data_IF_558525334439
#
_entry.id   IF_558525334439
#
_cell.length_a   1.000
_cell.length_b   1.000
_cell.length_c   1.000
_cell.angle_alpha   90.00
_cell.angle_beta   90.00
_cell.angle_gamma   90.00
#
_symmetry.space_group_name_H-M   'P 1'
#
loop_
_entity.id
_entity.type
_entity.pdbx_description
1 polymer ?
#
# COMPACT_ATOMS: atom_id res chain seq x y z
N UNK A 1 3.18 19.78 37.23
CA UNK A 1 3.28 20.15 35.96
C UNK A 1 1.81 19.64 35.17
N UNK A 2 0.67 20.80 35.20
CA UNK A 2 -0.26 19.93 34.21
C UNK A 2 0.12 19.40 33.12
N UNK A 3 -0.28 18.72 32.74
CA UNK A 3 -0.31 18.06 31.19
C UNK A 3 -0.93 19.39 30.13
N UNK A 4 -0.34 19.43 29.02
CA UNK A 4 -1.22 20.20 28.01
C UNK A 4 -2.08 18.59 27.85
N UNK A 5 -3.67 18.92 27.16
CA UNK A 5 -4.69 18.21 26.78
C UNK A 5 -3.97 17.64 25.75
N UNK A 6 -4.91 16.39 25.08
CA UNK A 6 -4.35 16.08 23.66
C UNK A 6 -4.96 16.97 22.65
N UNK A 7 -4.15 17.02 21.35
CA UNK A 7 -4.56 17.77 20.42
C UNK A 7 -6.27 16.74 19.56
N UNK A 8 -6.55 17.94 18.89
CA UNK A 8 -7.86 17.79 18.44
C UNK A 8 -7.61 16.75 17.20
N UNK A 9 -8.26 15.78 16.48
CA UNK A 9 -8.47 15.21 15.33
C UNK A 9 -8.07 15.76 14.35
N UNK A 10 -8.62 17.41 14.24
CA UNK A 10 -8.04 18.76 13.00
C UNK A 10 -6.79 18.93 13.48
N UNK A 11 -6.38 19.04 14.40
CA UNK A 11 -4.86 20.27 14.44
C UNK A 11 -4.08 19.10 14.34
N UNK A 12 -4.17 17.67 14.72
CA UNK A 12 -3.46 16.40 14.32
C UNK A 12 -2.99 16.50 12.86
N UNK A 13 -4.33 16.57 12.30
CA UNK A 13 -4.10 16.19 10.73
C UNK A 13 -3.54 17.46 9.91
N UNK A 14 -3.87 18.55 10.68
CA UNK A 14 -3.03 19.51 10.15
C UNK A 14 -1.49 19.45 10.04
N UNK A 15 -0.92 18.98 11.09
CA UNK A 15 0.36 18.21 11.48
C UNK A 15 0.86 17.73 10.70
N UNK A 16 0.20 16.37 10.53
CA UNK A 16 0.46 15.51 9.82
C UNK A 16 0.49 15.48 8.71
N UNK A 17 -0.28 17.08 7.77
CA UNK A 17 0.03 17.46 6.71
C UNK A 17 1.10 18.16 6.48
N UNK A 18 1.28 18.89 7.30
CA UNK A 18 3.02 19.32 7.21
C UNK A 18 3.98 18.45 7.44
N UNK A 19 3.56 17.80 8.46
CA UNK A 19 4.85 16.75 8.20
C UNK A 19 5.38 15.80 7.11
N UNK A 20 4.12 15.65 5.98
CA UNK A 20 4.21 15.02 4.97
C UNK A 20 4.88 16.13 3.80
N UNK A 21 4.51 17.24 4.23
CA UNK A 21 5.02 18.26 3.30
C UNK A 21 6.75 18.54 3.39
N UNK A 22 6.95 18.02 4.63
CA UNK A 22 8.45 18.28 5.16
C UNK A 22 9.29 17.25 4.66
N UNK A 23 8.09 16.10 4.92
CA UNK A 23 9.55 14.88 4.16
C UNK A 23 9.29 14.57 2.87
N UNK A 24 8.27 15.64 1.90
CA UNK A 24 8.34 15.43 0.30
C UNK A 24 10.03 16.61 0.38
N UNK A 25 9.97 18.03 0.89
CA UNK A 25 10.78 18.33 0.81
C UNK A 25 12.32 17.99 1.12
N UNK A 26 12.47 17.50 2.15
CA UNK A 26 13.82 16.69 2.44
C UNK A 26 14.23 15.64 1.26
N UNK A 27 13.19 14.62 0.53
CA UNK A 27 13.25 13.82 -0.30
C UNK A 27 13.81 14.36 -1.29
N UNK A 28 12.90 15.35 -1.86
CA UNK A 28 13.59 16.30 -2.82
C UNK A 28 14.49 16.85 -3.00
N UNK A 29 15.07 17.44 -1.81
CA UNK A 29 16.63 17.96 -1.74
C UNK A 29 17.51 16.64 -2.13
N UNK A 30 17.65 15.29 -1.37
CA UNK A 30 18.34 14.29 -1.79
C UNK A 30 18.56 14.10 -2.99
N UNK A 31 17.05 13.93 -3.94
CA UNK A 31 16.84 13.53 -5.22
C UNK A 31 17.57 14.57 -6.43
N UNK A 32 17.05 15.73 -5.87
CA UNK A 32 18.46 17.11 -6.83
C UNK A 32 19.74 17.02 -6.62
N UNK A 33 20.21 16.70 -5.46
CA UNK A 33 21.46 16.61 -4.73
C UNK A 33 21.78 15.54 -6.11
N UNK A 34 21.41 14.03 -6.19
CA UNK A 34 21.82 12.83 -6.56
C UNK A 34 21.44 13.07 -7.63
N UNK A 35 20.66 14.06 -8.31
CA UNK A 35 20.89 14.25 -9.80
C UNK A 35 22.10 14.65 -10.19
N UNK A 36 22.70 15.82 -9.40
CA UNK A 36 24.03 16.41 -10.21
C UNK A 36 24.92 15.28 -10.00
N UNK A 37 25.16 14.44 -9.02
CA UNK A 37 25.82 13.37 -8.70
C UNK A 37 25.96 12.76 -9.83
N UNK A 38 24.74 12.37 -10.19
CA UNK A 38 24.44 11.22 -11.64
C UNK A 38 24.73 11.81 -13.00
N UNK A 39 24.72 13.15 -13.14
CA UNK A 39 24.98 14.05 -13.77
C UNK A 39 26.38 13.99 -14.18
N UNK A 40 27.65 14.24 -13.15
CA UNK A 40 28.86 13.85 -13.33
C UNK A 40 29.85 12.85 -13.60
N UNK A 41 28.91 11.76 -12.94
CA UNK A 41 28.93 10.48 -13.47
C UNK A 41 28.76 9.84 -14.51
N UNK A 42 27.77 10.48 -15.27
CA UNK A 42 27.72 10.01 -17.03
C UNK A 42 28.51 10.38 -17.43
N UNK A 43 28.99 12.61 -17.44
CA UNK A 43 29.86 12.96 -18.04
C UNK A 43 31.43 12.07 -17.66
N UNK A 44 31.60 11.60 -16.44
CA UNK A 44 33.22 10.75 -16.33
C UNK A 44 33.09 9.60 -17.21
N UNK A 45 31.63 9.17 -17.68
CA UNK A 45 31.90 8.04 -18.02
C UNK A 45 31.71 8.08 -19.53
N UNK A 46 30.92 9.11 -20.21
CA UNK A 46 31.20 9.59 -21.47
C UNK A 46 32.47 10.05 -21.82
N UNK A 47 33.27 10.06 -20.85
CA UNK A 47 34.84 10.88 -21.03
C UNK A 47 35.43 9.21 -21.45
N UNK A 48 35.44 8.75 -20.47
CA UNK A 48 36.75 6.99 -20.45
C UNK A 48 36.16 6.61 -21.55
N UNK A 49 34.44 6.18 -22.33
CA UNK A 49 34.10 5.29 -22.84
C UNK A 49 34.12 5.28 -24.71
N UNK A 50 33.82 7.06 -24.70
CA UNK A 50 32.84 7.76 -25.40
C UNK A 50 31.52 7.91 -25.62
N UNK A 51 31.26 8.77 -26.75
CA UNK A 51 29.79 9.34 -26.34
C UNK A 51 28.91 7.82 -27.11
N UNK A 52 29.63 7.22 -28.04
CA UNK A 52 28.77 6.21 -28.56
C UNK A 52 28.00 5.12 -27.31
N UNK A 53 28.98 4.66 -26.37
CA UNK A 53 29.41 3.52 -25.70
C UNK A 53 27.90 3.98 -24.74
N UNK A 54 27.08 4.63 -24.63
CA UNK A 54 25.98 4.87 -23.68
C UNK A 54 25.08 4.92 -24.20
N UNK A 55 25.10 5.04 -25.33
CA UNK A 55 23.06 4.92 -26.32
C UNK A 55 23.13 2.63 -26.31
N UNK A 56 22.36 2.35 -25.29
CA UNK A 56 22.19 1.40 -25.70
C UNK A 56 21.58 1.11 -26.71
N UNK A 57 22.25 -0.42 -27.35
CA UNK A 57 21.76 -0.38 -28.94
C UNK A 57 20.40 -1.25 -29.09
N UNK A 58 19.54 -0.56 -30.00
CA UNK A 58 18.51 -1.26 -30.48
C UNK A 58 17.99 -2.57 -30.42
N UNK A 59 17.55 -3.05 -29.78
CA UNK A 59 17.09 -4.47 -29.79
C UNK A 59 16.03 -4.94 -31.27
N UNK A 60 16.40 -5.93 -32.13
CA UNK A 60 16.00 -6.35 -33.40
C UNK A 60 14.51 -6.26 -33.19
N UNK A 61 13.92 -5.79 -34.43
CA UNK A 61 12.58 -6.05 -34.33
C UNK A 61 11.70 -7.03 -33.80
N UNK A 62 12.54 -8.03 -34.29
CA UNK A 62 11.60 -9.11 -33.97
C UNK A 62 11.79 -10.06 -32.83
N UNK A 63 12.59 -9.27 -31.90
CA UNK A 63 13.26 -9.42 -30.75
C UNK A 63 12.04 -8.75 -29.49
N UNK A 64 11.61 -7.32 -30.47
CA UNK A 64 10.95 -6.67 -29.44
C UNK A 64 9.34 -7.07 -29.51
N UNK A 65 8.90 -7.76 -30.94
CA UNK A 65 7.63 -8.14 -30.98
C UNK A 65 7.54 -9.18 -30.32
N UNK A 66 8.49 -10.72 -30.16
CA UNK A 66 8.60 -11.20 -29.50
C UNK A 66 8.04 -11.12 -28.38
N UNK A 67 8.94 -10.14 -27.12
CA UNK A 67 8.03 -9.03 -26.01
C UNK A 67 6.57 -8.58 -25.60
N UNK A 68 5.43 -8.67 -26.81
CA UNK A 68 4.66 -8.10 -27.57
C UNK A 68 4.61 -6.71 -27.47
N UNK A 69 3.33 -5.72 -27.55
CA UNK A 69 3.64 -4.59 -27.89
C UNK A 69 4.06 -3.50 -26.67
N UNK A 70 4.35 -2.41 -27.09
CA UNK A 70 5.25 -1.61 -26.18
C UNK A 70 4.00 -0.61 -25.57
N UNK A 71 3.02 -1.01 -26.41
CA UNK A 71 1.51 0.10 -25.55
C UNK A 71 1.20 -0.55 -24.27
N UNK A 72 0.90 0.51 -23.55
CA UNK A 72 0.10 0.16 -22.30
C UNK A 72 -1.04 0.48 -22.33
N UNK A 73 -1.59 0.48 -21.15
CA UNK A 73 -2.33 1.39 -20.42
C UNK A 73 -2.30 2.88 -19.34
N UNK A 74 -0.97 2.37 -18.85
CA UNK A 74 -0.58 3.80 -18.78
C UNK A 74 0.71 3.34 -17.71
N UNK A 75 1.39 3.89 -16.84
CA UNK A 75 2.43 3.66 -16.02
C UNK A 75 2.05 3.64 -14.20
N UNK A 76 1.78 2.62 -13.65
CA UNK A 76 1.48 2.81 -12.15
C UNK A 76 2.69 2.92 -10.92
N UNK A 77 2.71 3.59 -10.72
CA UNK A 77 3.82 3.28 -9.41
C UNK A 77 3.17 3.09 -7.56
N UNK A 78 3.87 1.86 -7.20
CA UNK A 78 3.14 1.60 -5.85
C UNK A 78 4.04 1.17 -4.88
N UNK A 79 3.90 1.54 -3.93
CA UNK A 79 4.42 1.68 -2.92
C UNK A 79 3.14 0.57 -1.84
N UNK A 80 3.85 -0.57 -0.78
CA UNK A 80 2.70 -1.41 -0.11
C UNK A 80 3.31 -2.47 0.68
N UNK A 81 2.53 -3.20 0.67
CA UNK A 81 2.53 -4.58 1.50
C UNK A 81 2.13 -5.72 0.96
N UNK A 82 2.09 -6.91 1.59
CA UNK A 82 1.69 -7.99 0.84
C UNK A 82 0.10 -8.30 -0.21
N UNK A 83 -0.41 -7.53 -0.10
CA UNK A 83 -1.51 -7.65 -1.18
C UNK A 83 -0.44 -7.05 -2.67
N UNK A 84 0.47 -6.47 -2.48
CA UNK A 84 0.89 -5.72 -3.78
C UNK A 84 2.25 -6.32 -4.04
N UNK A 85 2.70 -7.23 -3.18
CA UNK A 85 4.05 -7.96 -2.99
C UNK A 85 3.83 -9.24 -2.28
N UNK A 86 2.78 -10.18 -3.03
CA UNK A 86 2.75 -11.65 -2.66
C UNK A 86 3.17 -12.80 -3.57
N UNK A 87 3.83 -13.93 -3.17
CA UNK A 87 4.62 -14.60 -3.89
C UNK A 87 3.55 -15.18 -5.37
N UNK A 88 4.19 -15.28 -6.08
CA UNK A 88 3.91 -15.33 -7.82
C UNK A 88 2.12 -14.70 -8.32
N UNK A 89 0.99 -14.65 -7.32
CA UNK A 89 0.06 -13.38 -7.72
C UNK A 89 0.03 -12.39 -6.99
N UNK A 90 -0.34 -11.36 -7.14
CA UNK A 90 -0.69 -10.27 -6.38
C UNK A 90 -1.45 -9.15 -6.95
N UNK A 91 -1.88 -8.09 -6.36
CA UNK A 91 -2.76 -7.37 -7.39
C UNK A 91 -1.98 -6.23 -8.73
N UNK A 92 -0.72 -6.51 -8.04
CA UNK A 92 0.27 -5.36 -9.34
C UNK A 92 0.76 -5.98 -10.87
N UNK A 93 0.71 -7.66 -9.73
CA UNK A 93 1.32 -8.50 -11.27
C UNK A 93 0.49 -8.67 -12.30
N UNK A 94 -1.20 -8.95 -11.35
CA UNK A 94 -2.22 -9.10 -12.16
C UNK A 94 -2.35 -7.64 -13.20
N UNK A 95 -2.18 -6.45 -12.42
CA UNK A 95 -3.24 -5.23 -13.38
C UNK A 95 -1.79 -5.17 -14.51
N UNK A 96 -0.88 -5.46 -14.54
CA UNK A 96 0.30 -5.91 -15.62
C UNK A 96 -0.14 -6.74 -16.56
N UNK A 97 -0.54 -8.45 -16.11
CA UNK A 97 -0.57 -9.29 -16.65
C UNK A 97 -1.90 -9.39 -17.77
N UNK A 98 -2.98 -8.98 -16.60
CA UNK A 98 -4.40 -9.30 -17.13
C UNK A 98 -4.66 -7.68 -17.55
N UNK A 99 -4.30 -7.10 -17.52
CA UNK A 99 -4.81 -5.36 -17.32
C UNK A 99 -4.03 -4.86 -18.68
N UNK A 100 -2.82 -5.24 -18.67
CA UNK A 100 -2.00 -4.07 -19.51
C UNK A 100 -1.15 -2.78 -19.24
N UNK A 101 -1.56 -2.86 -17.65
CA UNK A 101 -0.40 -1.52 -17.14
C UNK A 101 0.60 -2.06 -16.82
N UNK A 102 1.46 -0.85 -16.81
CA UNK A 102 3.43 -0.76 -16.70
C UNK A 102 3.27 -0.76 -15.07
N UNK A 103 4.00 -1.64 -14.22
CA UNK A 103 4.18 -1.82 -12.99
C UNK A 103 5.57 -1.12 -12.46
N UNK A 104 5.80 0.28 -12.10
CA UNK A 104 6.85 0.26 -11.30
C UNK A 104 6.72 0.40 -9.67
N UNK A 105 7.05 -0.61 -8.64
CA UNK A 105 6.75 -0.90 -7.28
C UNK A 105 8.21 -0.84 -6.81
N UNK A 106 7.56 -0.70 -4.99
CA UNK A 106 8.78 -0.60 -3.95
C UNK A 106 8.10 -1.29 -3.01
N UNK A 107 6.42 -1.65 -2.99
CA UNK A 107 5.72 -2.52 -2.22
C UNK A 107 6.61 -3.21 -1.93
N UNK A 108 6.61 -4.15 -0.58
CA UNK A 108 7.04 -5.05 0.31
C UNK A 108 6.23 -5.61 1.27
N UNK A 109 6.32 -7.42 1.24
CA UNK A 109 5.51 -7.77 2.40
C UNK A 109 5.85 -7.70 4.00
N UNK A 110 4.76 -7.24 4.30
CA UNK A 110 5.12 -7.21 6.01
C UNK A 110 5.52 -5.49 6.65
N UNK A 111 5.41 -4.90 5.14
CA UNK A 111 5.54 -3.09 5.95
C UNK A 111 4.57 -2.96 6.11
N UNK A 112 4.37 -1.86 7.46
CA UNK A 112 3.61 -0.94 8.25
C UNK A 112 3.50 -0.05 7.82
N UNK A 113 2.19 0.72 7.43
CA UNK A 113 2.01 1.75 6.98
C UNK A 113 3.15 3.06 7.62
N UNK A 114 2.99 2.60 9.12
CA UNK A 114 3.45 3.60 10.32
C UNK A 114 4.91 3.93 9.73
N UNK A 115 5.49 2.54 9.41
CA UNK A 115 6.83 2.35 9.09
C UNK A 115 7.16 3.14 7.42
N UNK A 116 6.20 3.06 6.61
CA UNK A 116 6.34 3.86 5.13
C UNK A 116 6.58 5.05 5.57
N UNK A 117 5.35 5.88 6.62
CA UNK A 117 5.54 6.96 6.18
C UNK A 117 6.57 7.47 7.27
N UNK A 118 7.61 7.17 8.22
CA UNK A 118 8.16 7.63 9.30
C UNK A 118 9.85 6.92 9.12
N UNK A 119 9.58 5.98 8.84
CA UNK A 119 11.18 5.14 8.64
C UNK A 119 11.92 5.46 7.60
N UNK A 120 13.91 5.78 7.72
CA UNK A 120 14.43 6.21 6.96
C UNK A 120 14.62 5.64 5.79
N UNK A 121 14.36 5.80 4.84
CA UNK A 121 14.47 5.38 3.44
C UNK A 121 13.54 4.57 2.71
N UNK A 122 12.35 3.94 3.21
CA UNK A 122 11.08 3.62 2.34
C UNK A 122 10.57 5.27 1.63
N UNK A 123 9.98 5.81 2.06
CA UNK A 123 9.36 7.21 1.15
C UNK A 123 10.35 7.88 0.40
N UNK A 124 11.82 7.64 0.72
CA UNK A 124 12.66 8.25 -0.33
C UNK A 124 13.03 7.01 -1.62
N UNK A 125 12.69 6.11 -0.84
CA UNK A 125 12.97 4.93 -1.94
C UNK A 125 11.22 5.15 -2.87
N UNK A 126 10.27 5.46 -3.01
CA UNK A 126 9.09 5.52 -3.39
C UNK A 126 8.87 7.16 -4.23
N UNK A 127 9.93 7.53 -3.83
CA UNK A 127 10.09 8.90 -4.45
C UNK A 127 11.51 9.07 -5.35
N UNK A 128 11.83 7.80 -4.97
CA UNK A 128 13.07 7.90 -6.28
C UNK A 128 12.42 6.84 -7.55
N UNK A 129 11.57 6.16 -7.15
CA UNK A 129 10.94 5.28 -7.75
C UNK A 129 10.14 6.17 -8.94
N UNK A 130 9.29 7.15 -8.24
CA UNK A 130 8.52 8.50 -9.21
C UNK A 130 9.19 9.18 -10.26
N UNK A 131 10.47 9.47 -9.66
CA UNK A 131 11.36 10.13 -10.31
C UNK A 131 11.95 9.22 -11.15
N UNK A 132 12.06 8.08 -11.25
CA UNK A 132 12.98 7.14 -11.96
C UNK A 132 11.74 7.15 -13.35
N UNK A 133 10.50 6.76 -12.98
CA UNK A 133 9.28 6.77 -14.20
C UNK A 133 9.72 8.23 -15.04
N UNK A 134 9.48 9.55 -14.54
CA UNK A 134 10.00 11.06 -14.79
C UNK A 134 10.86 11.04 -15.86
N UNK A 135 11.85 10.55 -15.00
CA UNK A 135 13.30 10.21 -16.07
C UNK A 135 13.00 9.70 -17.30
N UNK A 136 12.15 8.62 -17.68
CA UNK A 136 12.04 7.92 -18.87
C UNK A 136 10.93 8.89 -19.86
N UNK A 137 10.68 10.13 -19.32
CA UNK A 137 9.68 11.01 -20.20
C UNK A 137 8.00 10.57 -19.91
N UNK A 138 7.82 9.84 -18.96
CA UNK A 138 6.54 9.46 -18.52
C UNK A 138 5.78 9.79 -17.67
N UNK A 139 4.30 10.06 -17.50
CA UNK A 139 4.20 10.34 -16.61
C UNK A 139 3.24 9.16 -15.77
N UNK A 140 2.73 8.94 -14.52
CA UNK A 140 2.76 7.64 -14.06
C UNK A 140 0.95 8.02 -14.31
N UNK A 141 -0.14 7.23 -14.88
CA UNK A 141 -1.28 7.64 -14.90
C UNK A 141 -1.61 7.73 -13.45
N UNK A 142 -1.47 6.64 -12.50
CA UNK A 142 -1.71 6.49 -10.85
C UNK A 142 -0.35 6.13 -9.96
N UNK A 143 -0.41 6.42 -9.03
CA UNK A 143 -0.03 6.00 -8.20
C UNK A 143 -0.99 5.18 -7.04
N UNK A 144 -0.53 3.79 -6.38
CA UNK A 144 -0.96 3.00 -5.57
C UNK A 144 -0.17 2.95 -4.64
N UNK A 145 -1.81 2.93 -3.66
CA UNK A 145 -0.64 2.89 -2.25
C UNK A 145 -1.36 1.90 -1.23
N UNK A 146 -1.03 1.05 -0.50
CA UNK A 146 -1.50 -0.32 -0.04
C UNK A 146 -1.01 -0.71 0.94
N UNK A 147 -1.44 -0.58 2.44
CA UNK A 147 -0.88 -0.67 3.78
C UNK A 147 -2.26 -0.77 5.39
N UNK A 148 -0.93 -1.12 6.08
CA UNK A 148 -1.92 -1.03 7.52
C UNK A 148 -2.49 -2.72 7.87
N UNK A 149 -2.56 -3.36 6.88
CA UNK A 149 -2.75 -4.80 7.68
C UNK A 149 -1.72 -5.31 8.59
N UNK A 150 -0.19 -5.02 8.31
CA UNK A 150 0.39 -5.66 8.86
C UNK A 150 0.65 -4.43 10.24
N UNK A 151 -0.17 -3.43 10.20
CA UNK A 151 -0.36 -2.54 12.01
C UNK A 151 -1.64 -2.99 12.69
N UNK A 152 -2.47 -4.08 12.30
CA UNK A 152 -3.60 -4.67 12.70
C UNK A 152 -3.72 -6.49 12.54
N UNK A 153 -2.60 -6.65 12.27
CA UNK A 153 -2.48 -8.05 12.34
C UNK A 153 -0.82 -8.48 12.65
N UNK A 154 -0.59 -10.35 12.61
CA UNK A 154 0.56 -10.27 13.19
C UNK A 154 0.58 -10.37 14.88
N UNK A 155 1.87 -9.64 15.55
CA UNK A 155 2.16 -9.52 16.89
C UNK A 155 1.19 -8.60 17.45
N UNK A 156 0.94 -7.85 16.72
CA UNK A 156 0.11 -6.38 17.14
C UNK A 156 -1.74 -6.71 17.06
N UNK A 157 -1.82 -7.77 16.51
CA UNK A 157 -3.42 -8.17 16.63
C UNK A 157 -3.87 -8.26 18.03
N UNK A 158 -3.11 -9.23 18.80
CA UNK A 158 -3.42 -9.60 20.07
C UNK A 158 -3.77 -8.68 20.85
N UNK A 159 -3.09 -7.28 20.83
CA UNK A 159 -3.24 -6.10 22.17
C UNK A 159 -4.63 -5.65 21.16
N UNK A 160 -5.26 -5.74 20.11
CA UNK A 160 -6.44 -5.47 19.50
C UNK A 160 -7.88 -5.94 20.52
N UNK A 161 -7.63 -6.97 21.38
CA UNK A 161 -8.82 -7.88 21.96
C UNK A 161 -8.57 -7.74 23.11
N UNK A 162 -9.54 -8.02 24.20
CA UNK A 162 -10.20 -8.38 25.05
C UNK A 162 -9.75 -9.90 25.40
N UNK A 163 -9.74 -10.37 26.15
CA UNK A 163 -9.47 -11.70 26.44
C UNK A 163 -11.37 -11.91 26.82
N UNK A 164 -11.92 -13.46 26.10
CA UNK A 164 -13.27 -13.45 25.78
C UNK A 164 -13.96 -14.06 27.25
N UNK A 165 -13.01 -13.90 28.49
CA UNK A 165 -13.77 -14.05 30.13
C UNK A 165 -13.80 -12.36 31.10
N UNK A 166 -13.09 -11.54 30.00
CA UNK A 166 -12.87 -10.21 30.91
C UNK A 166 -14.22 -9.91 30.72
N UNK A 167 -14.85 -9.18 31.72
CA UNK A 167 -15.83 -8.09 31.87
C UNK A 167 -16.16 -7.62 30.20
N UNK A 168 -15.27 -6.93 29.53
CA UNK A 168 -15.83 -6.58 27.89
C UNK A 168 -15.07 -6.84 27.25
N UNK A 169 -15.34 -8.44 26.80
CA UNK A 169 -14.84 -9.09 25.32
C UNK A 169 -15.16 -8.46 23.79
N UNK A 170 -14.34 -9.27 22.94
CA UNK A 170 -14.20 -8.59 21.91
C UNK A 170 -13.49 -7.67 21.55
N UNK A 171 -12.99 -6.68 20.24
CA UNK A 171 -12.07 -5.91 19.86
C UNK A 171 -12.27 -4.74 21.17
N UNK A 172 -11.10 -4.83 21.78
CA UNK A 172 -10.70 -3.17 22.75
C UNK A 172 -11.04 -2.03 22.43
N UNK A 173 -12.39 -1.61 22.26
CA UNK A 173 -12.33 -0.02 21.33
C UNK A 173 -11.47 1.04 21.60
N UNK A 174 -11.33 0.98 22.31
CA UNK A 174 -9.93 2.23 22.80
C UNK A 174 -8.71 1.87 22.40
N UNK A 175 -8.12 0.98 22.37
CA UNK A 175 -7.02 0.26 21.49
C UNK A 175 -7.04 0.44 19.59
N UNK A 176 -8.22 0.03 19.70
CA UNK A 176 -8.52 -0.17 18.26
C UNK A 176 -8.79 1.58 17.35
N UNK A 177 -8.79 2.52 18.40
CA UNK A 177 -9.17 3.87 18.09
C UNK A 177 -8.06 4.66 17.79
N UNK A 178 -7.32 4.01 19.20
CA UNK A 178 -5.92 4.85 18.80
C UNK A 178 -5.06 4.36 17.89
N UNK A 179 -4.80 2.78 17.56
CA UNK A 179 -4.05 2.26 16.45
C UNK A 179 -5.07 2.90 15.14
N UNK A 180 -6.32 2.63 14.51
CA UNK A 180 -6.37 2.77 13.72
C UNK A 180 -6.87 4.56 13.28
N UNK A 181 -7.72 5.53 14.34
CA UNK A 181 -8.11 6.67 14.15
C UNK A 181 -6.69 7.89 14.70
N UNK A 182 -5.99 7.46 14.89
CA UNK A 182 -4.60 7.99 15.41
C UNK A 182 -3.46 7.89 14.39
N UNK A 183 -2.93 6.51 15.05
CA UNK A 183 -1.50 5.67 14.27
C UNK A 183 -1.58 5.47 12.97
N UNK A 184 -2.51 4.67 12.02
CA UNK A 184 -2.79 4.48 11.01
C UNK A 184 -2.89 5.93 9.74
N UNK A 185 -3.80 6.89 10.72
CA UNK A 185 -4.63 7.62 9.47
C UNK A 185 -3.42 9.07 9.65
N UNK A 186 -2.83 9.06 10.75
CA UNK A 186 -2.02 10.12 10.73
C UNK A 186 -0.57 9.54 9.94
N UNK A 187 0.10 8.65 9.60
CA UNK A 187 0.51 7.77 8.38
C UNK A 187 -0.06 8.31 7.20
N UNK A 188 -0.72 7.48 7.28
CA UNK A 188 -1.77 7.87 5.38
C UNK A 188 -1.59 9.32 5.41
N UNK A 189 -2.08 10.28 5.98
CA UNK A 189 -2.02 11.71 5.84
C UNK A 189 -1.01 11.88 5.73
N UNK A 190 0.41 11.69 5.81
CA UNK A 190 1.86 12.16 5.96
C UNK A 190 2.51 11.58 4.62
N UNK A 191 2.00 10.13 4.09
CA UNK A 191 2.60 9.62 3.15
C UNK A 191 1.61 10.10 1.78
N UNK A 192 0.47 10.19 1.77
CA UNK A 192 -0.35 10.98 1.04
C UNK A 192 0.16 13.03 0.65
N UNK A 193 0.37 13.22 1.69
CA UNK A 193 0.67 14.72 1.36
C UNK A 193 1.79 15.11 0.62
N UNK A 194 3.06 14.08 1.26
CA UNK A 194 4.48 14.11 0.74
C UNK A 194 4.50 13.35 -0.60
N UNK A 195 3.95 12.46 -1.41
CA UNK A 195 3.27 12.43 -2.74
C UNK A 195 3.00 13.33 -3.42
N UNK A 196 1.76 14.05 -2.87
CA UNK A 196 1.51 15.07 -3.78
C UNK A 196 1.87 16.38 -3.77
N UNK A 197 2.82 16.41 -3.19
CA UNK A 197 3.41 17.75 -2.31
C UNK A 197 5.36 17.48 -3.58
N UNK A 198 5.23 16.04 -3.70
CA UNK A 198 6.49 15.47 -5.15
C UNK A 198 6.00 15.89 -6.16
N UNK A 199 4.40 15.07 -6.46
CA UNK A 199 4.11 15.48 -8.52
C UNK A 199 3.83 16.72 -8.11
N UNK A 200 3.37 17.82 -7.21
CA UNK A 200 3.03 18.81 -7.45
C UNK A 200 4.57 20.15 -7.97
N UNK A 201 5.71 19.45 -7.26
CA UNK A 201 6.61 19.81 -7.65
C UNK A 201 7.62 19.57 -9.12
N UNK A 202 7.27 18.22 -9.10
CA UNK A 202 7.88 17.80 -10.45
C UNK A 202 7.38 18.09 -11.40
N UNK A 203 5.98 17.77 -11.36
CA UNK A 203 5.22 18.26 -12.37
C UNK A 203 4.21 19.36 -12.36
N UNK A 204 3.93 20.31 -12.00
CA UNK A 204 3.13 21.49 -11.45
C UNK A 204 1.63 20.70 -11.56
N UNK A 205 1.36 19.81 -11.30
CA UNK A 205 -0.19 18.92 -11.39
C UNK A 205 0.09 17.79 -10.29
N UNK A 206 -1.35 17.39 -10.08
CA UNK A 206 -1.18 16.27 -8.87
C UNK A 206 -1.27 15.15 -9.78
N UNK A 207 -1.41 13.81 -9.18
CA UNK A 207 -2.08 12.73 -10.31
C UNK A 207 -2.67 11.95 -9.10
N UNK A 208 -3.31 11.23 -9.46
CA UNK A 208 -4.80 10.16 -9.13
C UNK A 208 -3.51 9.38 -8.54
N UNK A 209 -4.43 9.26 -6.74
CA UNK A 209 -4.03 8.14 -6.09
C UNK A 209 -4.75 7.24 -5.68
N UNK A 210 -4.91 5.78 -5.97
CA UNK A 210 -5.42 4.79 -5.55
C UNK A 210 -5.22 4.33 -3.84
N UNK A 211 -5.73 4.73 -3.01
CA UNK A 211 -5.55 3.98 -1.59
C UNK A 211 -6.42 2.65 -0.97
N UNK A 212 -6.33 1.70 -1.09
CA UNK A 212 -7.76 0.98 -0.69
C UNK A 212 -7.63 0.13 0.80
N UNK A 213 -8.74 -0.48 1.13
CA UNK A 213 -8.60 -1.61 2.40
C UNK A 213 -8.67 -2.58 1.87
N UNK A 214 -9.26 -3.42 3.18
CA UNK A 214 -9.12 -5.25 2.47
C UNK A 214 -10.05 -5.25 2.74
N UNK A 215 -10.62 -6.63 2.04
CA UNK A 215 -11.70 -7.46 2.27
C UNK A 215 -11.84 -8.39 3.67
N UNK A 216 -12.61 -8.68 3.93
CA UNK A 216 -13.35 -9.44 5.10
C UNK A 216 -12.07 -10.70 4.59
N UNK A 217 -11.11 -10.73 5.95
CA UNK A 217 -10.32 -11.90 5.91
C UNK A 217 -10.85 -13.28 7.12
N UNK A 218 -10.87 -14.58 6.57
CA UNK A 218 -11.57 -15.61 7.07
C UNK A 218 -10.70 -16.15 8.06
N UNK A 219 -10.73 -15.93 9.10
CA UNK A 219 -9.43 -16.42 10.51
C UNK A 219 -9.73 -17.83 10.74
N UNK A 220 -9.83 -18.31 9.75
CA UNK A 220 -9.49 -20.50 10.19
C UNK A 220 -7.87 -21.00 10.36
N UNK A 221 -7.31 -19.80 10.48
CA UNK A 221 -5.57 -20.56 11.27
C UNK A 221 -4.86 -21.06 9.94
N UNK A 222 -5.06 -21.08 9.09
CA UNK A 222 -3.78 -21.46 7.46
C UNK A 222 -3.09 -20.07 7.68
N UNK A 223 -1.77 -20.27 7.97
CA UNK A 223 -0.55 -19.62 7.42
C UNK A 223 0.03 -19.68 5.86
N UNK A 224 1.22 -19.18 5.42
CA UNK A 224 1.50 -19.23 4.29
C UNK A 224 2.03 -21.01 3.71
N UNK A 225 1.32 -21.39 2.32
CA UNK A 225 1.22 -22.59 1.94
C UNK A 225 0.47 -23.66 3.18
N UNK A 226 -0.49 -23.18 3.81
CA UNK A 226 -1.09 -24.15 4.75
C UNK A 226 -0.43 -23.91 6.46
N UNK A 227 0.50 -23.55 6.40
CA UNK A 227 0.82 -23.37 7.70
C UNK A 227 2.10 -24.16 8.20
N UNK A 228 2.72 -25.00 7.10
CA UNK A 228 3.94 -25.99 7.73
C UNK A 228 5.18 -25.56 8.03
N UNK A 229 5.86 -26.03 9.31
CA UNK A 229 7.35 -25.62 9.43
C UNK A 229 7.76 -24.33 9.59
N UNK A 230 8.55 -23.38 9.47
CA UNK A 230 8.47 -22.26 9.61
C UNK A 230 8.62 -21.12 8.72
N UNK A 231 7.01 -21.39 7.96
CA UNK A 231 6.27 -20.58 7.23
C UNK A 231 5.61 -19.92 7.62
N UNK A 232 5.47 -18.42 6.92
CA UNK A 232 4.79 -17.19 7.72
C UNK A 232 3.41 -17.52 7.77
N UNK A 233 2.92 -16.84 8.83
CA UNK A 233 1.37 -16.69 9.36
C UNK A 233 1.16 -18.52 10.49
N UNK A 234 -0.07 -18.71 10.94
CA UNK A 234 -1.14 -18.00 10.70
C UNK A 234 -1.07 -16.25 11.77
N UNK A 235 -1.61 -15.26 11.17
CA UNK A 235 -1.34 -13.67 11.64
C UNK A 235 -2.59 -13.20 12.68
N UNK A 236 -3.83 -13.93 12.42
CA UNK A 236 -4.92 -13.61 12.92
C UNK A 236 -4.92 -15.03 14.49
N UNK A 237 -4.56 -16.07 14.05
CA UNK A 237 -5.03 -17.46 14.69
C UNK A 237 -4.48 -17.39 16.13
N UNK A 238 -2.93 -16.89 16.49
CA UNK A 238 -2.20 -16.68 17.39
C UNK A 238 -2.88 -15.72 18.55
N UNK A 239 -3.17 -14.47 17.78
CA UNK A 239 -4.17 -13.58 19.12
C UNK A 239 -4.95 -13.84 19.59
N UNK A 240 -6.42 -14.61 18.29
CA UNK A 240 -7.30 -15.31 18.63
C UNK A 240 -7.28 -16.02 19.95
N UNK A 241 -6.33 -17.36 19.70
CA UNK A 241 -6.11 -18.15 20.65
C UNK A 241 -5.92 -18.03 22.27
N UNK A 242 -4.43 -16.77 22.29
CA UNK A 242 -4.00 -16.52 22.84
C UNK A 242 -5.16 -15.32 24.23
N UNK A 243 -6.14 -14.88 23.34
CA UNK A 243 -7.40 -14.13 24.05
C UNK A 243 -8.66 -15.31 24.37
N UNK A 244 -8.52 -16.33 23.79
CA UNK A 244 -9.63 -17.42 24.38
C UNK A 244 -11.03 -17.46 23.43
N UNK A 245 -10.32 -17.03 21.91
CA UNK A 245 -11.73 -16.81 21.00
C UNK A 245 -11.43 -18.48 20.05
N UNK A 246 -11.92 -19.39 20.44
CA UNK A 246 -12.08 -21.22 19.71
C UNK A 246 -13.26 -20.52 18.54
N UNK A 247 -14.30 -20.10 18.33
CA UNK A 247 -15.26 -20.16 17.44
C UNK A 247 -15.21 -18.89 15.96
N UNK A 248 -14.58 -20.17 15.00
CA UNK A 248 -14.54 -19.31 13.97
C UNK A 248 -16.00 -18.18 13.28
N UNK A 249 -17.15 -18.65 13.59
CA UNK A 249 -18.11 -17.46 13.58
C UNK A 249 -17.69 -16.09 14.36
N UNK A 250 -17.75 -16.48 15.76
CA UNK A 250 -16.77 -14.57 16.60
C UNK A 250 -16.19 -14.37 16.18
N UNK A 251 -14.76 -15.19 15.31
CA UNK A 251 -13.81 -14.77 14.81
C UNK A 251 -13.91 -13.60 13.60
N UNK A 252 -14.76 -14.55 12.85
CA UNK A 252 -15.21 -13.96 11.58
C UNK A 252 -16.07 -12.48 11.81
N UNK A 253 -16.61 -12.14 12.55
CA UNK A 253 -17.44 -11.35 13.43
C UNK A 253 -16.47 -9.86 13.83
N UNK A 254 -15.71 -10.62 14.63
CA UNK A 254 -14.98 -9.29 15.52
C UNK A 254 -13.32 -9.13 14.19
N UNK A 255 -13.21 -9.86 12.94
CA UNK A 255 -12.27 -9.47 12.29
C UNK A 255 -13.32 -8.31 11.06
N UNK A 256 -14.07 -8.78 10.92
CA UNK A 256 -15.61 -7.72 9.71
C UNK A 256 -15.30 -6.56 10.29
N UNK A 257 -15.38 -6.52 11.79
CA UNK A 257 -15.50 -5.61 12.79
C UNK A 257 -14.64 -4.46 12.59
N UNK A 258 -13.31 -5.05 12.81
CA UNK A 258 -12.07 -4.52 12.92
C UNK A 258 -11.42 -3.37 11.48
N UNK A 259 -12.12 -4.50 10.22
CA UNK A 259 -11.68 -3.84 8.56
C UNK A 259 -12.65 -3.06 8.27
N UNK A 260 -14.14 -3.12 8.64
CA UNK A 260 -15.08 -2.36 8.45
C UNK A 260 -14.73 -0.65 9.53
N UNK A 261 -14.12 -0.60 10.35
CA UNK A 261 -13.37 0.74 11.57
C UNK A 261 -11.97 0.80 10.01
N UNK A 262 -11.55 0.05 9.69
CA UNK A 262 -9.70 1.02 8.81
C UNK A 262 -10.52 1.00 7.60
N UNK A 263 -11.62 0.26 6.94
CA UNK A 263 -12.13 0.84 5.81
C UNK A 263 -12.63 2.15 5.79
N UNK A 264 -13.26 2.24 6.76
CA UNK A 264 -13.92 4.10 6.76
C UNK A 264 -13.52 4.88 7.39
N UNK A 265 -11.74 4.52 8.20
CA UNK A 265 -11.07 5.52 8.48
C UNK A 265 -10.51 6.16 7.16
N UNK A 266 -9.84 4.98 6.18
CA UNK A 266 -9.29 5.57 5.02
C UNK A 266 -10.03 5.89 4.16
N UNK A 267 -11.08 5.71 4.07
CA UNK A 267 -12.33 6.52 3.64
C UNK A 267 -12.48 7.90 3.74
N UNK A 268 -12.38 8.14 5.24
CA UNK A 268 -12.38 9.41 5.67
C UNK A 268 -11.21 10.63 5.32
N UNK A 269 -10.24 9.78 5.49
CA UNK A 269 -8.75 10.04 5.26
C UNK A 269 -9.51 10.70 3.50
N UNK A 270 -9.31 9.87 2.69
CA UNK A 270 -9.13 10.16 1.40
C UNK A 270 -10.37 11.20 1.03
N UNK A 271 -11.22 11.39 1.90
CA UNK A 271 -12.39 12.43 1.32
C UNK A 271 -11.73 13.75 1.83
N UNK A 272 -10.92 13.97 2.58
CA UNK A 272 -10.23 14.82 3.74
C UNK A 272 -9.92 16.27 2.49
N UNK A 273 -10.21 17.57 2.41
CA UNK A 273 -10.23 18.66 1.58
C UNK A 273 -9.06 19.12 0.45
N UNK A 274 -7.67 18.58 1.02
CA UNK A 274 -6.68 18.07 1.09
C UNK A 274 -6.30 17.17 -0.17
N UNK A 275 -7.18 15.98 -0.20
CA UNK A 275 -6.83 14.47 -1.24
C UNK A 275 -8.26 14.40 -2.01
N UNK A 276 -9.30 14.81 -1.78
CA UNK A 276 -10.52 14.72 -2.40
C UNK A 276 -10.66 15.23 -3.84
N UNK A 277 -9.42 15.53 -4.25
CA UNK A 277 -9.38 15.93 -5.83
C UNK A 277 -9.11 14.96 -6.66
N UNK A 278 -8.02 14.46 -6.25
CA UNK A 278 -7.13 13.49 -6.35
C UNK A 278 -6.31 11.94 -6.20
N UNK A 279 -6.91 12.11 -4.77
CA UNK A 279 -7.11 10.54 -3.83
C UNK A 279 -8.21 10.11 -3.87
N UNK A 280 -8.43 8.89 -4.35
CA UNK A 280 -9.85 7.76 -4.36
C UNK A 280 -8.81 6.68 -3.60
N UNK A 281 -10.29 6.38 -2.36
CA UNK A 281 -10.42 5.18 -2.08
C UNK A 281 -11.25 3.99 -2.75
N UNK A 282 -10.30 2.82 -2.69
CA UNK A 282 -11.03 1.83 -3.41
C UNK A 282 -11.65 0.71 -1.96
N UNK A 283 -12.93 0.86 -2.40
CA UNK A 283 -13.58 -0.27 -1.78
C UNK A 283 -13.95 -1.96 -1.90
N UNK A 284 -12.50 -3.02 -1.21
CA UNK A 284 -12.61 -3.96 -1.81
C UNK A 284 -13.65 -4.90 -0.95
N UNK A 285 -14.35 -4.06 0.11
CA UNK A 285 -15.60 -5.55 0.71
C UNK A 285 -16.16 -5.53 0.13
N UNK A 286 -16.61 -7.38 0.57
CA UNK A 286 -17.79 -8.18 -0.70
C UNK A 286 -17.00 -8.51 -1.81
N UNK A 287 -15.94 -8.37 -2.02
CA UNK A 287 -15.27 -8.84 -3.20
C UNK A 287 -15.03 -10.34 -3.26
N UNK A 288 -14.72 -10.83 -2.22
CA UNK A 288 -14.58 -12.34 -1.74
C UNK A 288 -15.30 -12.98 -0.97
N UNK A 289 -15.75 -14.18 -1.29
CA UNK A 289 -16.62 -14.92 -0.56
C UNK A 289 -15.89 -15.27 0.20
N UNK A 290 -16.68 -15.05 1.33
CA UNK A 290 -16.41 -15.80 3.20
C UNK A 290 -16.91 -16.69 3.42
N UNK A 291 -18.15 -17.17 2.61
CA UNK A 291 -19.60 -18.56 2.66
C UNK A 291 -18.80 -19.78 2.68
N UNK A 292 -19.50 -20.84 2.34
CA UNK A 292 -18.83 -22.20 2.56
C UNK A 292 -18.13 -22.57 1.71
N UNK A 293 -17.37 -21.41 0.68
CA UNK A 293 -16.68 -22.05 -0.26
C UNK A 293 -15.23 -21.32 -0.25
N UNK A 294 -15.21 -20.29 1.01
CA UNK A 294 -14.06 -19.38 1.12
C UNK A 294 -12.76 -19.70 0.52
N UNK A 295 -12.23 -21.39 0.61
CA UNK A 295 -11.13 -21.55 0.82
C UNK A 295 -10.92 -21.15 -0.85
N UNK A 296 -11.33 -21.25 -1.76
CA UNK A 296 -11.51 -21.34 -3.02
C UNK A 296 -10.99 -19.92 -3.45
N UNK A 297 -10.97 -18.84 -2.30
CA UNK A 297 -10.88 -17.54 -2.60
C UNK A 297 -9.94 -17.02 -1.35
N UNK A 298 -9.71 -17.33 -1.06
CA UNK A 298 -8.68 -17.20 0.53
C UNK A 298 -7.35 -18.73 0.25
N UNK A 299 -6.52 -18.31 -0.09
CA UNK A 299 -5.31 -18.91 0.08
C UNK A 299 -4.96 -19.33 1.70
N UNK A 300 -4.98 -18.31 2.68
CA UNK A 300 -5.09 -18.76 4.18
C UNK A 300 -5.57 -17.61 4.69
N UNK A 301 -5.52 -17.37 5.93
CA UNK A 301 -6.62 -16.87 6.85
C UNK A 301 -6.24 -15.26 6.31
N UNK A 302 -5.97 -14.65 5.74
CA UNK A 302 -5.56 -13.30 5.49
C UNK A 302 -5.19 -12.89 3.80
N UNK A 303 -4.71 -13.74 2.97
CA UNK A 303 -4.01 -13.38 1.83
C UNK A 303 -5.67 -14.22 0.54
N UNK A 304 -5.71 -13.65 0.05
CA UNK A 304 -6.33 -14.02 -1.55
C UNK A 304 -6.24 -15.45 -2.26
N UNK A 305 -6.67 -15.83 -2.83
CA UNK A 305 -6.37 -17.19 -3.82
C UNK A 305 -5.93 -16.59 -5.46
N UNK A 306 -5.11 -17.11 -5.97
CA UNK A 306 -4.99 -16.93 -6.98
C UNK A 306 -6.44 -16.25 -7.90
N UNK A 307 -7.83 -16.59 -7.90
CA UNK A 307 -8.50 -16.17 -8.24
C UNK A 307 -9.57 -15.08 -7.41
N UNK A 308 -9.20 -15.53 -6.19
CA UNK A 308 -9.18 -14.16 -5.10
C UNK A 308 -8.41 -12.83 -5.84
N UNK A 309 -7.76 -12.44 -5.96
CA UNK A 309 -6.31 -11.97 -6.46
C UNK A 309 -6.72 -10.95 -7.85
N UNK A 310 -7.67 -12.35 -8.50
CA UNK A 310 -7.81 -11.53 -10.15
C UNK A 310 -8.88 -11.02 -10.32
N UNK A 311 -10.17 -11.11 -8.86
CA UNK A 311 -11.10 -10.25 -8.21
C UNK A 311 -10.99 -8.95 -8.00
N UNK A 312 -9.51 -8.54 -7.04
CA UNK A 312 -8.98 -7.42 -6.35
C UNK A 312 -8.59 -6.89 -7.66
N UNK A 313 -7.99 -7.26 -8.18
CA UNK A 313 -7.08 -6.57 -9.45
C UNK A 313 -8.28 -6.36 -10.48
N UNK A 314 -9.36 -7.16 -10.76
CA UNK A 314 -10.62 -6.12 -11.76
C UNK A 314 -11.19 -4.76 -11.02
N UNK A 315 -11.23 -4.84 -9.65
CA UNK A 315 -12.04 -4.00 -8.85
C UNK A 315 -10.73 -2.31 -9.00
N UNK A 316 -9.38 -2.55 -8.98
CA UNK A 316 -8.46 -1.79 -9.37
C UNK A 316 -8.58 -1.29 -10.85
N UNK A 317 -8.64 -2.35 -11.96
CA UNK A 317 -8.46 -1.89 -12.91
C UNK A 317 -9.90 -0.82 -13.07
N UNK A 318 -11.21 -1.34 -12.91
CA UNK A 318 -12.40 -0.72 -12.98
C UNK A 318 -12.14 0.61 -12.15
N UNK A 319 -11.77 1.03 -11.55
CA UNK A 319 -11.33 2.42 -10.76
C UNK A 319 -10.02 3.40 -11.65
N UNK A 320 -9.12 2.55 -12.27
CA UNK A 320 -8.22 3.19 -12.93
C UNK A 320 -8.88 3.58 -14.43
N UNK A 321 -9.77 2.66 -15.04
CA UNK A 321 -10.48 3.27 -16.16
C UNK A 321 -10.72 4.68 -16.45
N UNK A 322 -10.01 5.45 -17.68
CA UNK A 322 -9.94 6.56 -17.76
C UNK A 322 -11.03 7.45 -17.58
N UNK A 323 -12.56 6.89 -17.74
CA UNK A 323 -13.82 7.52 -17.45
C UNK A 323 -14.27 7.62 -15.76
N UNK A 324 -13.22 7.34 -15.23
CA UNK A 324 -13.02 6.56 -13.32
C UNK A 324 -12.40 7.93 -12.74
N UNK A 325 -11.56 8.52 -13.03
CA UNK A 325 -10.09 8.96 -12.95
C UNK A 325 -9.84 10.61 -13.22
#
# INVERSE_FOLDING_TARGET
>A
MAKKPPLSTTALTAKALGQGKQHATRALKRRNDAIETRQAALVARTQHLGAVALVAAPLPPAQLAALGSPTSAGVLVAEGDSWFDYPLHDVLTLLEDAHGYEVESVAHRGDQVESMAYREGQLDDFIRRIDKVLRRGLIPHAILLSGGGNDIAGSEFYMLLDDARSAAPGLNAAVVDGVINQRIRLAYVAILSAVTRVCEQRLQRTIPILVHGYDYPVPDGRGFLGGWGPLPGPWLAPGFAAKGYGSLAVRKQLVKDLIDRFNEMLARVAALPAFASHVRYVDLRGTLPTGADYREWWSNELHPSPGGFARVAERFAQVLAPAAL
#
